data_IF_480024390242
#
_entry.id   IF_480024390242
#
_cell.length_a   1.000
_cell.length_b   1.000
_cell.length_c   1.000
_cell.angle_alpha   90.00
_cell.angle_beta   90.00
_cell.angle_gamma   90.00
#
_symmetry.space_group_name_H-M   'P 1'
#
loop_
_entity.id
_entity.type
_entity.pdbx_description
1 polymer ?
#
# COMPACT_ATOMS: atom_id res chain seq x y z
N UNK A 1 -25.41 6.51 4.36
CA UNK A 1 -24.45 5.11 4.80
C UNK A 1 -24.81 3.98 3.82
N UNK A 2 -23.68 3.57 3.86
CA UNK A 2 -23.44 2.90 2.43
C UNK A 2 -24.33 1.24 2.94
N UNK A 3 -25.00 0.64 1.94
CA UNK A 3 -25.98 -0.60 2.64
C UNK A 3 -24.83 -1.72 2.79
N UNK A 4 -25.48 -2.32 4.30
CA UNK A 4 -24.42 -3.42 5.06
C UNK A 4 -23.83 -4.46 3.66
N UNK A 5 -22.75 -5.05 3.73
CA UNK A 5 -22.10 -6.09 3.08
C UNK A 5 -21.48 -6.66 3.46
N UNK A 6 -21.80 -8.04 3.89
CA UNK A 6 -20.86 -8.85 4.70
C UNK A 6 -19.35 -9.16 4.27
N UNK A 7 -19.14 -8.78 2.72
CA UNK A 7 -18.00 -9.54 2.28
C UNK A 7 -16.79 -8.39 2.56
N UNK A 8 -17.62 -7.02 2.38
CA UNK A 8 -16.16 -5.73 3.07
C UNK A 8 -16.67 -5.43 4.05
N UNK A 9 -17.26 -5.38 4.99
CA UNK A 9 -17.35 -5.58 6.30
C UNK A 9 -16.11 -6.33 7.01
N UNK A 10 -16.59 -7.91 6.64
CA UNK A 10 -15.37 -8.57 6.92
C UNK A 10 -13.80 -8.09 6.49
N UNK A 11 -13.78 -7.35 5.23
CA UNK A 11 -12.24 -7.12 4.73
C UNK A 11 -11.86 -6.14 5.56
N UNK A 12 -12.68 -4.70 5.70
CA UNK A 12 -12.33 -3.78 6.90
C UNK A 12 -12.31 -4.41 8.15
N UNK A 13 -12.84 -5.28 8.91
CA UNK A 13 -12.48 -6.10 10.14
C UNK A 13 -11.18 -6.71 10.07
N UNK A 14 -10.54 -7.58 8.85
CA UNK A 14 -9.38 -8.22 8.65
C UNK A 14 -7.98 -6.60 8.59
N UNK A 15 -8.16 -5.48 8.02
CA UNK A 15 -7.47 -4.55 7.90
C UNK A 15 -7.41 -4.09 9.37
N UNK A 16 -8.60 -3.70 10.33
CA UNK A 16 -8.40 -3.40 11.43
C UNK A 16 -8.06 -4.42 12.62
N UNK A 17 -7.65 -5.75 12.43
CA UNK A 17 -7.17 -6.53 13.02
C UNK A 17 -5.84 -6.92 13.01
N UNK A 18 -5.06 -6.24 11.54
CA UNK A 18 -3.66 -6.59 11.20
C UNK A 18 -2.71 -5.67 12.31
N UNK A 19 -1.30 -6.32 12.27
CA UNK A 19 -0.74 -5.58 12.96
C UNK A 19 0.23 -4.25 11.45
N UNK A 20 0.32 -5.21 10.20
CA UNK A 20 0.81 -4.36 9.22
C UNK A 20 -0.30 -4.84 8.15
N UNK A 21 -0.08 -3.95 7.38
CA UNK A 21 -0.92 -3.41 6.52
C UNK A 21 -0.18 -3.40 4.97
N UNK A 22 -0.17 -4.50 4.16
CA UNK A 22 0.31 -3.85 2.77
C UNK A 22 -1.05 -3.70 1.86
N UNK A 23 -0.76 -2.45 1.10
CA UNK A 23 -1.71 -1.46 0.24
C UNK A 23 -1.05 -1.30 -1.10
N UNK A 24 -1.16 -2.05 -1.88
CA UNK A 24 -1.20 -2.66 -3.17
C UNK A 24 -2.59 -1.77 -3.96
N UNK A 25 -1.93 -0.51 -5.32
CA UNK A 25 -2.78 -0.20 -6.29
C UNK A 25 -1.67 -0.10 -7.59
N UNK A 26 -2.60 -0.13 -8.66
CA UNK A 26 -1.44 0.45 -9.58
C UNK A 26 -1.64 1.80 -9.19
N UNK A 27 -1.14 2.79 -10.47
CA UNK A 27 -1.23 4.28 -9.98
C UNK A 27 -2.24 4.52 -11.54
N UNK A 28 -3.20 4.90 -11.17
CA UNK A 28 -4.53 5.83 -11.96
C UNK A 28 -4.31 7.50 -11.90
N UNK A 29 -3.94 8.13 -12.86
CA UNK A 29 -4.21 9.16 -12.67
C UNK A 29 -3.24 10.23 -11.53
N UNK A 30 -2.12 9.93 -11.65
CA UNK A 30 -1.00 10.03 -10.51
C UNK A 30 -1.27 9.89 -9.51
N UNK A 31 -1.96 8.69 -8.79
CA UNK A 31 -1.96 8.57 -7.71
C UNK A 31 -2.62 6.99 -7.42
N UNK A 32 -3.12 6.37 -6.20
CA UNK A 32 -3.86 5.02 -5.95
C UNK A 32 -5.15 4.87 -6.71
N UNK A 33 -5.64 4.24 -6.71
CA UNK A 33 -7.08 4.16 -7.84
C UNK A 33 -7.91 4.75 -6.59
N UNK A 34 -9.23 5.12 -7.08
CA UNK A 34 -10.38 5.01 -6.68
C UNK A 34 -10.96 4.33 -6.25
N UNK A 35 -11.18 3.31 -6.35
CA UNK A 35 -11.18 2.03 -5.71
C UNK A 35 -10.35 1.63 -3.85
N UNK A 36 -9.54 2.08 -4.25
CA UNK A 36 -8.67 1.97 -3.34
C UNK A 36 -9.27 2.84 -2.00
N UNK A 37 -9.25 4.07 -2.63
CA UNK A 37 -9.96 5.17 -1.91
C UNK A 37 -11.13 4.74 -1.39
N UNK A 38 -12.08 4.81 -1.95
CA UNK A 38 -13.53 4.50 -1.40
C UNK A 38 -13.62 3.67 -0.47
N UNK A 39 -12.78 2.29 -0.49
CA UNK A 39 -12.03 1.24 0.17
C UNK A 39 -11.79 2.26 2.26
N UNK A 40 -11.16 2.46 1.72
CA UNK A 40 -10.30 3.04 2.86
C UNK A 40 -11.04 4.17 3.15
N UNK A 41 -12.21 5.14 2.85
CA UNK A 41 -12.82 6.00 3.53
C UNK A 41 -14.16 5.48 4.33
N UNK A 42 -14.10 4.27 4.62
CA UNK A 42 -14.88 3.30 5.47
C UNK A 42 -14.54 3.75 6.57
N UNK A 43 -13.46 3.37 6.81
CA UNK A 43 -12.49 3.21 8.09
C UNK A 43 -12.92 5.08 8.96
N UNK A 44 -13.38 4.76 10.38
CA UNK A 44 -13.09 5.70 11.36
C UNK A 44 -11.39 6.41 10.97
N UNK A 45 -11.60 7.59 12.10
CA UNK A 45 -10.89 8.51 12.20
C UNK A 45 -9.72 7.27 13.17
N UNK A 46 -8.76 7.33 12.88
CA UNK A 46 -6.72 6.84 13.90
C UNK A 46 -7.70 5.05 13.45
N UNK A 47 -8.49 4.42 12.76
CA UNK A 47 -8.36 2.83 12.41
C UNK A 47 -7.30 2.08 12.26
N UNK A 48 -6.07 2.95 11.87
CA UNK A 48 -4.91 2.28 11.58
C UNK A 48 -3.21 2.59 12.72
N UNK A 49 -4.24 3.32 13.81
CA UNK A 49 -3.28 3.93 14.89
C UNK A 49 -2.65 2.64 15.43
N UNK A 50 -1.28 3.15 15.16
CA UNK A 50 0.17 1.89 16.11
C UNK A 50 0.35 0.58 14.79
N UNK A 51 -0.43 0.83 13.63
CA UNK A 51 -0.05 -0.38 12.80
C UNK A 51 0.84 -0.17 12.07
N UNK A 52 1.76 -0.87 11.22
CA UNK A 52 2.78 -0.73 10.32
C UNK A 52 1.70 -0.76 9.16
N UNK A 53 2.58 0.14 7.85
CA UNK A 53 1.74 0.41 6.65
C UNK A 53 3.06 0.09 5.35
N UNK A 54 2.75 -0.80 4.71
CA UNK A 54 3.88 -1.56 3.67
C UNK A 54 3.04 -0.58 2.56
N UNK A 55 3.20 0.58 1.61
CA UNK A 55 2.84 0.57 0.43
C UNK A 55 3.72 0.11 -0.33
N UNK A 56 2.73 -0.32 -1.33
CA UNK A 56 3.22 -0.74 -2.79
C UNK A 56 2.48 -0.34 -4.42
N UNK A 57 2.80 0.20 -4.93
CA UNK A 57 2.57 0.43 -6.58
C UNK A 57 3.05 0.34 -7.52
N UNK A 58 2.26 0.18 -8.93
CA UNK A 58 2.59 -0.27 -9.81
C UNK A 58 2.58 1.10 -10.63
N UNK A 59 3.19 1.77 -11.76
CA UNK A 59 2.90 2.53 -12.84
C UNK A 59 3.37 2.02 -14.27
N UNK A 60 2.99 3.27 -14.87
CA UNK A 60 3.64 2.88 -16.24
C UNK A 60 4.79 3.32 -17.12
N UNK A 61 5.54 4.04 -15.79
CA UNK A 61 6.88 5.37 -16.09
C UNK A 61 6.72 5.10 -14.39
N UNK A 62 8.72 5.69 -14.79
CA UNK A 62 9.44 6.20 -13.46
C UNK A 62 8.49 7.99 -13.32
N UNK A 63 8.48 8.40 -13.93
CA UNK A 63 7.47 10.06 -14.17
C UNK A 63 6.82 9.88 -12.37
N UNK A 64 5.54 9.18 -12.52
CA UNK A 64 4.72 8.52 -10.92
C UNK A 64 5.42 8.18 -10.20
N UNK A 65 6.88 7.83 -9.84
CA UNK A 65 7.68 6.96 -8.45
C UNK A 65 7.17 7.59 -7.16
N UNK A 66 6.85 8.94 -7.11
CA UNK A 66 6.76 10.02 -5.98
C UNK A 66 5.11 10.02 -5.50
N UNK A 67 3.83 9.15 -6.57
CA UNK A 67 2.69 9.04 -6.13
C UNK A 67 2.85 8.15 -4.37
N UNK A 68 3.66 7.48 -4.24
CA UNK A 68 3.74 6.59 -2.83
C UNK A 68 3.83 8.06 -2.11
N UNK A 69 4.67 8.88 -1.77
CA UNK A 69 4.47 9.89 -1.16
C UNK A 69 3.53 11.02 -0.96
N UNK A 70 3.28 10.90 -2.07
CA UNK A 70 2.40 12.26 -2.04
C UNK A 70 1.05 11.80 -2.43
N UNK A 71 0.49 10.95 -2.73
CA UNK A 71 -0.79 10.14 -2.83
C UNK A 71 -0.98 8.89 -1.04
N UNK A 72 -0.39 8.12 -1.53
CA UNK A 72 -0.68 6.89 -0.81
C UNK A 72 -0.08 6.95 0.52
N UNK A 73 0.75 7.48 0.91
CA UNK A 73 1.28 7.52 2.19
C UNK A 73 0.56 8.54 2.95
N UNK A 74 -0.05 9.68 2.74
CA UNK A 74 -0.38 10.28 3.25
C UNK A 74 -1.78 9.93 3.43
N UNK A 75 -2.56 9.32 2.92
CA UNK A 75 -3.88 8.73 2.87
C UNK A 75 -3.91 7.22 3.95
N UNK A 76 -2.88 6.80 4.05
CA UNK A 76 -2.65 5.93 5.38
C UNK A 76 -2.69 6.55 6.78
N UNK A 77 -1.17 7.80 6.62
CA UNK A 77 -0.95 8.08 7.49
C UNK A 77 -2.32 9.12 8.36
N UNK A 78 -3.12 9.48 7.82
CA UNK A 78 -4.97 10.47 8.11
C UNK A 78 -5.20 9.42 8.55
N UNK A 79 -5.38 7.89 8.71
CA UNK A 79 -5.90 6.88 9.64
C UNK A 79 -5.04 6.45 10.62
N UNK A 80 -3.43 7.23 10.99
CA UNK A 80 -2.89 7.14 11.84
C UNK A 80 -1.86 6.12 11.79
N UNK A 81 -1.79 5.28 10.39
CA UNK A 81 -0.58 4.09 10.37
C UNK A 81 0.48 5.12 10.55
N UNK A 82 1.84 4.00 10.65
CA UNK A 82 2.77 3.94 10.87
C UNK A 82 3.55 3.72 9.60
N UNK A 83 4.28 4.27 8.19
CA UNK A 83 4.87 4.21 7.29
C UNK A 83 5.40 3.80 7.06
N UNK A 84 6.33 3.09 6.42
CA UNK A 84 7.47 2.27 6.35
C UNK A 84 8.41 2.85 5.26
N UNK A 85 9.46 3.06 5.24
CA UNK A 85 10.49 4.40 4.59
C UNK A 85 10.95 3.26 3.26
N UNK A 86 11.32 1.98 2.81
CA UNK A 86 11.37 1.24 2.12
C UNK A 86 10.09 1.00 1.44
N UNK A 87 9.02 2.16 0.53
CA UNK A 87 8.03 1.28 -0.16
C UNK A 87 8.47 0.85 -1.76
N UNK A 88 7.43 0.57 -2.30
CA UNK A 88 8.02 -0.22 -3.55
C UNK A 88 7.02 0.60 -4.69
N UNK A 89 7.42 1.04 -5.19
CA UNK A 89 7.15 1.43 -6.63
C UNK A 89 7.84 0.70 -7.94
N UNK A 90 7.13 -0.35 -8.72
CA UNK A 90 7.32 -0.80 -9.45
C UNK A 90 6.96 -0.29 -11.01
N UNK A 91 7.81 -0.01 -12.37
CA UNK A 91 6.99 0.06 -13.56
C UNK A 91 7.74 -0.89 -14.50
N UNK A 92 7.46 -0.51 -15.93
CA UNK A 92 8.52 -1.47 -16.87
C UNK A 92 9.69 -2.46 -16.71
N UNK A 93 10.77 -1.52 -16.29
CA UNK A 93 11.77 -1.71 -15.74
C UNK A 93 11.99 -3.05 -14.85
N UNK A 94 11.00 -2.90 -14.06
CA UNK A 94 11.00 -4.09 -12.71
C UNK A 94 10.57 -5.25 -13.59
N UNK A 95 10.57 -5.63 -14.35
CA UNK A 95 9.68 -6.80 -14.78
C UNK A 95 10.77 -7.23 -16.14
N UNK A 96 10.67 -8.55 -16.32
CA UNK A 96 10.87 -9.16 -17.71
C UNK A 96 9.89 -9.52 -18.27
N UNK A 97 10.06 -10.30 -19.54
CA UNK A 97 9.06 -9.88 -20.74
C UNK A 97 8.35 -11.11 -20.41
N UNK A 98 8.39 -12.38 -19.40
CA UNK A 98 7.34 -13.28 -19.35
C UNK A 98 6.58 -12.28 -17.65
N UNK A 99 6.41 -11.59 -17.70
CA UNK A 99 5.55 -10.64 -16.30
C UNK A 99 6.70 -10.94 -15.06
N UNK A 100 7.75 -11.90 -15.00
CA UNK A 100 8.46 -11.97 -13.67
C UNK A 100 9.35 -11.00 -13.04
N UNK A 101 9.10 -10.34 -11.69
CA UNK A 101 9.92 -9.66 -11.14
C UNK A 101 11.37 -10.09 -11.68
N UNK A 102 12.64 -9.03 -11.80
CA UNK A 102 13.55 -9.04 -12.02
C UNK A 102 14.60 -8.95 -10.76
N UNK A 103 15.93 -9.16 -10.56
CA UNK A 103 16.66 -8.65 -9.48
C UNK A 103 16.29 -7.28 -8.50
N UNK A 104 16.22 -6.77 -9.39
CA UNK A 104 15.59 -5.31 -9.00
C UNK A 104 14.65 -5.03 -8.37
N UNK A 105 13.60 -5.71 -8.74
CA UNK A 105 12.14 -5.47 -7.82
C UNK A 105 12.50 -6.46 -6.64
N UNK A 106 12.99 -7.53 -7.04
CA UNK A 106 12.74 -8.81 -5.68
C UNK A 106 13.89 -7.90 -4.87
N UNK A 107 15.00 -7.16 -5.08
CA UNK A 107 15.77 -6.24 -3.91
C UNK A 107 15.15 -5.57 -3.42
N UNK A 108 14.22 -4.65 -4.03
CA UNK A 108 13.39 -3.90 -3.85
C UNK A 108 12.71 -4.66 -2.20
N UNK A 109 11.86 -5.26 -2.62
CA UNK A 109 10.93 -6.41 -1.98
C UNK A 109 12.04 -6.96 -0.57
N UNK A 110 13.21 -7.52 -0.54
CA UNK A 110 14.07 -7.88 0.33
C UNK A 110 14.27 -6.86 1.43
N UNK A 111 14.45 -5.50 0.71
CA UNK A 111 14.75 -4.63 1.53
C UNK A 111 13.72 -4.33 2.04
N UNK A 112 12.34 -4.19 1.63
CA UNK A 112 11.30 -4.02 2.59
C UNK A 112 10.57 -4.63 3.75
N UNK A 113 10.77 -6.41 2.92
CA UNK A 113 10.95 -7.26 4.36
C UNK A 113 11.73 -7.19 5.76
N UNK A 114 12.71 -6.50 5.00
CA UNK A 114 13.95 -6.68 6.18
C UNK A 114 13.27 -5.55 7.07
N UNK A 115 12.92 -4.50 6.79
CA UNK A 115 12.40 -3.10 7.46
C UNK A 115 11.27 -3.89 7.92
N UNK A 116 10.32 -4.16 7.44
CA UNK A 116 8.82 -4.96 8.39
C UNK A 116 10.03 -5.90 9.69
N UNK A 117 10.57 -6.67 9.41
CA UNK A 117 11.02 -7.64 10.63
C UNK A 117 11.88 -7.05 11.60
N UNK A 118 12.39 -5.78 11.33
CA UNK A 118 13.36 -4.83 12.37
C UNK A 118 12.25 -4.42 13.39
N UNK A 119 11.11 -4.02 12.78
CA UNK A 119 9.91 -3.05 13.63
C UNK A 119 8.81 -4.39 13.89
N UNK A 120 8.94 -5.22 13.81
CA UNK A 120 8.28 -6.16 14.50
C UNK A 120 9.02 -6.94 15.79
N UNK A 121 9.82 -7.45 15.36
CA UNK A 121 10.59 -7.75 16.68
C UNK A 121 11.51 -7.32 17.47
#
# INVERSE_FOLDING_TARGET
LRSKSDIVDAALNSVEAADLVILASPTYRATYTGLMKVFFDQFPQDALRGKLALPVQTGGSADHSLTIEYGMSPMVRSLGALVLSNTIYAWGAHWEEDGSPNDLLSSLVTTAVEEVETLTN
#
